data_IF_504112885655
#
_entry.id   IF_504112885655
#
_cell.length_a   1.000
_cell.length_b   1.000
_cell.length_c   1.000
_cell.angle_alpha   90.00
_cell.angle_beta   90.00
_cell.angle_gamma   90.00
#
_symmetry.space_group_name_H-M   'P 1'
#
loop_
_entity.id
_entity.type
_entity.pdbx_description
1 polymer ?
#
# COMPACT_ATOMS: atom_id res chain seq x y z
N UNK A 1 -17.38 -14.57 15.19
CA UNK A 1 -16.60 -16.26 15.96
C UNK A 1 -17.04 -16.19 17.39
N UNK A 2 -16.56 -15.29 18.14
CA UNK A 2 -17.46 -15.70 19.97
C UNK A 2 -18.51 -15.93 20.69
N UNK A 3 -19.69 -15.54 19.78
CA UNK A 3 -20.80 -15.97 19.74
C UNK A 3 -21.21 -17.57 19.88
N UNK A 4 -20.13 -18.65 19.13
CA UNK A 4 -20.04 -19.81 18.96
C UNK A 4 -19.00 -20.42 20.58
N UNK A 5 -19.08 -19.51 21.42
CA UNK A 5 -18.95 -20.28 22.98
C UNK A 5 -20.58 -20.00 23.51
N UNK A 6 -21.34 -19.73 23.29
CA UNK A 6 -22.35 -19.07 23.65
C UNK A 6 -23.72 -19.91 23.18
N UNK A 7 -24.83 -20.45 24.11
CA UNK A 7 -25.56 -20.79 23.52
C UNK A 7 -26.55 -20.03 22.76
N UNK A 8 -27.10 -20.25 21.26
CA UNK A 8 -28.07 -19.62 20.32
C UNK A 8 -29.41 -20.14 20.54
N UNK A 9 -30.19 -18.90 21.02
CA UNK A 9 -31.89 -18.61 21.35
C UNK A 9 -32.14 -18.72 19.76
N UNK A 10 -33.32 -19.30 19.47
CA UNK A 10 -34.42 -19.20 18.38
C UNK A 10 -35.53 -19.27 18.68
N UNK A 11 -36.34 -17.91 18.74
CA UNK A 11 -37.96 -18.26 18.51
C UNK A 11 -38.39 -18.69 17.35
N UNK A 12 -39.41 -19.57 16.99
CA UNK A 12 -40.20 -19.91 16.26
C UNK A 12 -41.70 -20.36 16.41
N UNK A 13 -42.49 -20.64 15.47
CA UNK A 13 -43.92 -20.80 15.47
C UNK A 13 -44.34 -21.38 14.24
N UNK A 14 -44.88 -22.05 14.10
CA UNK A 14 -45.16 -23.08 13.00
C UNK A 14 -46.59 -23.16 13.20
N UNK A 15 -47.14 -24.19 11.78
CA UNK A 15 -48.53 -24.90 11.88
C UNK A 15 -48.29 -26.17 11.02
N UNK A 16 -48.10 -27.17 11.49
CA UNK A 16 -48.12 -28.11 10.47
C UNK A 16 -49.38 -29.49 10.18
N UNK A 17 -49.74 -29.41 9.52
CA UNK A 17 -50.63 -30.36 9.34
C UNK A 17 -50.17 -31.65 8.50
N UNK A 18 -50.28 -32.69 9.16
CA UNK A 18 -49.43 -34.05 9.10
C UNK A 18 -50.78 -35.24 8.94
N UNK A 19 -50.78 -36.26 8.04
CA UNK A 19 -51.66 -37.35 8.02
C UNK A 19 -50.87 -38.39 8.03
N UNK A 20 -50.63 -39.48 9.01
CA UNK A 20 -50.02 -40.97 8.96
C UNK A 20 -50.41 -41.84 7.30
N UNK A 21 -49.46 -41.92 6.77
CA UNK A 21 -49.70 -42.99 5.79
C UNK A 21 -50.87 -44.59 5.85
N UNK A 22 -51.84 -44.95 5.24
CA UNK A 22 -52.73 -45.61 5.39
C UNK A 22 -51.72 -47.26 6.17
N UNK A 23 -51.06 -47.37 5.80
CA UNK A 23 -50.17 -48.80 6.07
C UNK A 23 -48.96 -49.06 7.19
N UNK A 24 -49.23 -47.95 7.94
CA UNK A 24 -48.61 -47.63 9.38
C UNK A 24 -49.68 -47.41 10.07
N UNK A 25 -51.01 -47.77 10.21
CA UNK A 25 -51.89 -47.06 10.98
C UNK A 25 -52.34 -45.77 10.54
N UNK A 26 -53.55 -45.50 9.75
CA UNK A 26 -54.50 -44.25 9.65
C UNK A 26 -55.03 -43.92 10.61
N UNK A 27 -54.28 -42.72 11.02
CA UNK A 27 -55.02 -41.52 12.21
C UNK A 27 -55.33 -40.58 11.40
N UNK A 28 -56.48 -39.79 11.60
CA UNK A 28 -56.81 -38.55 10.85
C UNK A 28 -55.88 -37.43 10.63
N UNK A 29 -56.27 -36.94 9.67
CA UNK A 29 -55.29 -35.48 9.65
C UNK A 29 -55.52 -34.69 10.37
N UNK A 30 -53.90 -34.24 11.03
CA UNK A 30 -54.32 -33.21 12.54
C UNK A 30 -53.57 -32.03 11.77
N UNK A 31 -53.88 -30.77 12.38
CA UNK A 31 -53.00 -29.88 12.22
C UNK A 31 -52.29 -29.59 13.85
N UNK A 32 -51.31 -29.30 13.89
CA UNK A 32 -50.62 -28.93 14.80
C UNK A 32 -49.92 -27.47 14.73
N UNK A 33 -50.55 -26.47 16.30
CA UNK A 33 -49.94 -25.42 15.81
C UNK A 33 -48.79 -25.36 17.03
N UNK A 34 -47.77 -24.78 16.82
CA UNK A 34 -46.33 -24.70 18.11
C UNK A 34 -46.24 -23.24 17.96
N UNK A 35 -45.51 -22.47 19.30
CA UNK A 35 -44.71 -21.33 19.63
C UNK A 35 -44.05 -21.48 20.37
N UNK A 36 -42.25 -21.47 20.18
CA UNK A 36 -41.62 -21.36 21.63
C UNK A 36 -40.07 -20.97 21.32
N UNK A 37 -39.75 -21.25 22.01
CA UNK A 37 -37.99 -20.70 21.98
C UNK A 37 -37.06 -22.59 22.20
N UNK A 38 -36.18 -22.41 21.04
CA UNK A 38 -34.83 -23.46 21.44
C UNK A 38 -33.67 -22.82 21.39
N UNK A 39 -33.28 -23.49 22.47
CA UNK A 39 -31.86 -23.05 22.98
C UNK A 39 -30.59 -24.50 22.23
N UNK A 40 -30.08 -23.88 21.35
CA UNK A 40 -28.78 -25.32 21.19
C UNK A 40 -27.40 -24.49 21.62
N UNK A 41 -26.76 -25.26 21.78
CA UNK A 41 -25.18 -25.47 22.53
C UNK A 41 -24.12 -26.24 22.46
N UNK A 42 -23.47 -25.80 21.38
CA UNK A 42 -22.37 -26.62 21.56
C UNK A 42 -21.04 -26.37 22.29
N UNK A 43 -20.84 -27.36 23.39
CA UNK A 43 -19.62 -27.49 24.55
C UNK A 43 -18.38 -27.50 23.79
N UNK A 44 -17.29 -26.55 24.03
CA UNK A 44 -16.42 -26.26 23.34
C UNK A 44 -14.90 -27.40 24.49
N UNK A 45 -15.49 -28.74 24.58
CA UNK A 45 -14.45 -29.33 24.99
C UNK A 45 -12.89 -29.32 24.77
N UNK A 46 -13.12 -29.69 23.57
CA UNK A 46 -11.47 -29.69 22.87
C UNK A 46 -11.18 -28.79 21.90
N UNK A 47 -11.21 -27.36 22.32
CA UNK A 47 -11.41 -26.13 21.97
C UNK A 47 -11.46 -25.79 20.65
N UNK A 48 -12.29 -26.28 19.92
CA UNK A 48 -12.13 -26.03 18.36
C UNK A 48 -12.87 -24.90 18.22
N UNK A 49 -14.00 -24.45 18.77
CA UNK A 49 -14.23 -23.14 18.98
C UNK A 49 -13.41 -21.75 18.88
N UNK A 50 -12.61 -22.18 20.81
CA UNK A 50 -11.64 -21.39 20.87
C UNK A 50 -10.45 -21.24 19.90
N UNK A 51 -10.22 -22.11 18.98
CA UNK A 51 -9.29 -22.62 18.11
C UNK A 51 -9.78 -21.63 16.67
N UNK A 52 -10.95 -22.07 16.34
CA UNK A 52 -11.46 -20.70 15.47
C UNK A 52 -11.63 -19.22 15.64
N UNK A 53 -12.06 -19.06 17.03
CA UNK A 53 -11.78 -17.47 17.69
C UNK A 53 -10.28 -17.12 17.41
N UNK A 54 -9.24 -17.64 17.64
CA UNK A 54 -7.84 -17.29 17.64
C UNK A 54 -7.55 -17.04 16.14
N UNK A 55 -7.86 -17.80 15.18
CA UNK A 55 -7.89 -17.99 14.08
C UNK A 55 -8.34 -16.38 13.20
N UNK A 56 -9.64 -16.52 13.78
CA UNK A 56 -10.54 -15.37 13.29
C UNK A 56 -10.15 -13.88 13.79
N UNK A 57 -9.35 -14.11 15.14
CA UNK A 57 -8.73 -12.63 15.59
C UNK A 57 -7.10 -12.50 14.80
N UNK A 58 -6.38 -13.41 14.83
CA UNK A 58 -5.22 -13.47 14.04
C UNK A 58 -5.24 -12.95 12.49
N UNK A 59 -6.32 -13.61 11.80
CA UNK A 59 -7.22 -12.85 10.48
C UNK A 59 -7.15 -11.46 10.81
N UNK A 60 -8.00 -10.88 11.82
CA UNK A 60 -8.49 -9.55 12.02
C UNK A 60 -6.88 -8.20 11.88
N UNK A 61 -6.20 -8.94 12.62
CA UNK A 61 -4.75 -8.68 13.02
C UNK A 61 -3.92 -8.55 11.80
N UNK A 62 -3.86 -9.65 10.68
CA UNK A 62 -3.37 -9.33 9.51
C UNK A 62 -3.90 -8.32 8.54
N UNK A 63 -4.91 -8.41 8.36
CA UNK A 63 -6.20 -7.30 7.66
C UNK A 63 -5.43 -5.48 8.29
N UNK A 64 -5.22 -5.49 9.35
CA UNK A 64 -5.07 -4.41 10.36
C UNK A 64 -3.81 -3.94 9.67
N UNK A 65 -2.96 -5.20 9.90
CA UNK A 65 -1.11 -4.66 9.60
C UNK A 65 -1.28 -4.65 7.60
N UNK A 66 -2.04 -5.28 7.16
CA UNK A 66 -2.38 -4.83 5.47
C UNK A 66 -3.15 -3.47 5.17
N UNK A 67 -4.12 -2.98 6.31
CA UNK A 67 -3.69 -1.72 5.97
C UNK A 67 -2.84 -0.33 6.10
N UNK A 68 -1.55 -0.89 6.99
CA UNK A 68 -0.93 -0.08 7.62
C UNK A 68 0.32 -0.05 6.79
N UNK A 69 -0.12 -1.47 5.74
CA UNK A 69 1.45 -1.59 4.62
C UNK A 69 0.67 -0.61 3.60
N UNK A 70 0.00 -0.48 3.14
CA UNK A 70 -0.60 0.20 2.73
C UNK A 70 -0.60 1.88 2.61
N UNK A 71 -1.12 2.13 4.00
CA UNK A 71 -0.60 3.83 4.07
C UNK A 71 0.88 3.83 4.19
N UNK A 72 1.62 3.54 4.40
CA UNK A 72 3.40 3.13 4.58
C UNK A 72 3.55 3.45 2.74
N UNK A 73 3.02 2.85 2.23
CA UNK A 73 3.16 2.95 0.75
C UNK A 73 2.42 4.21 0.07
N UNK A 74 1.58 4.50 0.52
CA UNK A 74 0.85 5.96 0.21
C UNK A 74 1.78 7.08 0.35
N UNK A 75 2.11 7.07 1.52
CA UNK A 75 3.06 8.25 1.80
C UNK A 75 4.10 8.25 1.17
N UNK A 76 4.84 6.74 1.11
CA UNK A 76 6.19 6.98 0.63
C UNK A 76 5.60 7.49 -1.09
N UNK A 77 4.56 7.01 -1.43
CA UNK A 77 4.26 7.83 -3.12
C UNK A 77 4.09 8.49 -3.43
N UNK A 78 3.05 9.35 -2.23
CA UNK A 78 3.03 11.13 -2.31
C UNK A 78 4.23 11.89 -2.12
N UNK A 79 5.31 11.19 -1.14
CA UNK A 79 6.44 11.83 -1.08
C UNK A 79 7.57 12.13 -2.03
N UNK A 80 7.43 10.83 -3.20
CA UNK A 80 8.19 10.76 -4.16
C UNK A 80 7.91 11.46 -5.19
N UNK A 81 6.51 11.31 -5.75
CA UNK A 81 5.76 12.22 -6.32
C UNK A 81 6.00 13.88 -6.16
N UNK A 82 5.80 14.22 -4.73
CA UNK A 82 6.60 15.73 -4.77
C UNK A 82 7.66 16.15 -5.10
N UNK A 83 8.68 14.85 -5.00
CA UNK A 83 10.31 14.94 -5.07
C UNK A 83 10.04 15.09 -6.53
N UNK A 84 9.26 13.88 -7.51
CA UNK A 84 8.86 14.41 -8.76
C UNK A 84 8.97 15.63 -9.44
N UNK A 85 7.94 16.25 -8.99
CA UNK A 85 7.06 17.37 -9.15
C UNK A 85 8.09 18.48 -8.99
N UNK A 86 9.53 19.01 -7.66
CA UNK A 86 10.32 19.98 -7.52
C UNK A 86 11.10 19.67 -8.56
N UNK A 87 11.44 18.38 -8.98
CA UNK A 87 12.57 18.21 -10.35
C UNK A 87 12.08 18.61 -11.71
N UNK A 88 11.14 18.25 -11.87
CA UNK A 88 10.55 18.93 -13.36
C UNK A 88 10.15 20.47 -13.15
N UNK A 89 10.21 21.40 -11.85
CA UNK A 89 10.24 22.82 -11.88
C UNK A 89 11.95 23.10 -11.87
N UNK A 90 12.58 22.41 -11.14
CA UNK A 90 13.63 22.87 -11.12
C UNK A 90 14.82 22.70 -12.66
N UNK A 91 14.04 21.30 -13.17
CA UNK A 91 14.46 21.13 -14.57
C UNK A 91 14.27 22.53 -15.79
N UNK A 92 12.40 22.90 -15.09
CA UNK A 92 11.82 24.00 -15.94
C UNK A 92 12.79 25.27 -15.66
N UNK A 93 13.08 25.26 -14.23
CA UNK A 93 13.94 26.98 -14.48
C UNK A 93 15.14 26.61 -15.05
N UNK A 94 16.15 25.19 -14.96
CA UNK A 94 17.15 25.40 -15.93
C UNK A 94 17.10 25.38 -17.20
N UNK A 95 16.10 25.18 -17.84
CA UNK A 95 15.36 25.09 -19.28
C UNK A 95 15.27 26.37 -20.32
N UNK A 96 14.85 27.14 -19.17
CA UNK A 96 14.19 28.84 -19.46
C UNK A 96 15.30 29.61 -19.22
N UNK A 97 16.40 29.53 -17.98
CA UNK A 97 17.39 29.97 -17.92
C UNK A 97 18.33 30.13 -19.64
N UNK A 98 19.12 29.04 -19.84
CA UNK A 98 19.49 28.24 -20.83
C UNK A 98 18.56 28.75 -22.15
N UNK A 99 17.37 28.89 -22.21
CA UNK A 99 16.80 29.86 -23.54
C UNK A 99 17.15 31.14 -23.55
N UNK A 100 17.43 31.37 -22.38
CA UNK A 100 17.22 32.98 -22.56
C UNK A 100 18.76 33.39 -22.25
N UNK A 101 19.99 32.70 -21.79
CA UNK A 101 21.55 32.76 -22.35
C UNK A 101 21.39 32.51 -24.22
N UNK A 102 20.94 31.56 -24.68
CA UNK A 102 21.10 31.18 -25.82
C UNK A 102 20.29 31.75 -26.73
N UNK A 103 19.13 32.78 -26.35
CA UNK A 103 18.96 34.11 -27.13
C UNK A 103 19.74 35.08 -27.11
N UNK A 104 19.99 35.53 -26.08
CA UNK A 104 21.54 36.72 -26.01
C UNK A 104 22.53 36.15 -26.56
N UNK A 105 23.04 35.00 -26.90
CA UNK A 105 24.12 34.82 -27.67
C UNK A 105 23.66 34.37 -29.41
N UNK A 106 22.31 33.89 -29.73
CA UNK A 106 21.83 34.08 -30.65
C UNK A 106 21.84 35.92 -31.71
N UNK A 107 21.37 36.52 -30.71
CA UNK A 107 21.15 38.38 -31.23
C UNK A 107 23.25 38.77 -30.96
N UNK A 108 23.65 38.11 -30.10
CA UNK A 108 25.58 38.58 -30.44
C UNK A 108 25.84 38.21 -31.80
N UNK A 109 26.09 36.71 -31.95
CA UNK A 109 25.89 36.21 -33.21
C UNK A 109 25.44 36.82 -34.78
N UNK A 110 23.91 36.88 -34.39
CA UNK A 110 23.98 37.87 -35.54
C UNK A 110 24.24 39.15 -35.88
N UNK A 111 24.40 39.92 -34.77
CA UNK A 111 25.32 41.55 -34.67
C UNK A 111 26.76 41.08 -35.71
N UNK A 112 27.50 40.55 -34.92
CA UNK A 112 28.85 39.74 -35.32
C UNK A 112 28.65 39.32 -36.99
N UNK A 113 27.29 38.57 -37.52
CA UNK A 113 27.23 39.15 -39.00
C UNK A 113 26.99 39.37 -39.85
N UNK A 114 26.06 40.58 -39.08
CA UNK A 114 25.84 41.90 -39.70
C UNK A 114 27.28 42.70 -40.22
N UNK A 115 27.73 42.67 -38.94
CA UNK A 115 29.15 43.50 -39.18
C UNK A 115 30.62 42.36 -39.69
N UNK A 116 30.35 41.38 -40.61
CA UNK A 116 31.21 40.43 -41.54
C UNK A 116 32.21 39.94 -40.80
N UNK A 117 31.50 39.95 -39.45
CA UNK A 117 33.07 39.06 -38.22
C UNK A 117 32.31 37.73 -37.98
N UNK A 118 31.08 36.96 -38.60
CA UNK A 118 30.86 36.08 -38.34
C UNK A 118 30.41 35.11 -39.29
N UNK A 119 30.24 33.86 -39.59
CA UNK A 119 29.95 33.21 -40.85
C UNK A 119 28.14 33.27 -40.87
N UNK A 120 27.18 32.56 -41.89
CA UNK A 120 25.49 32.93 -41.39
C UNK A 120 25.39 30.99 -41.02
N UNK A 121 26.00 30.18 -40.95
CA UNK A 121 26.57 29.23 -40.20
C UNK A 121 25.94 29.14 -38.83
N UNK A 122 27.03 29.98 -38.28
CA UNK A 122 27.41 30.50 -36.89
C UNK A 122 25.19 31.06 -36.50
N UNK A 123 25.01 31.55 -37.14
CA UNK A 123 23.29 32.46 -36.94
C UNK A 123 22.59 31.48 -36.59
N UNK A 124 22.99 30.02 -38.04
CA UNK A 124 21.93 28.94 -38.12
C UNK A 124 21.53 28.03 -36.76
N UNK A 125 23.71 27.66 -36.85
CA UNK A 125 23.24 26.78 -35.12
C UNK A 125 23.14 27.66 -34.45
N UNK A 126 22.99 28.44 -33.90
CA UNK A 126 23.02 29.58 -32.45
C UNK A 126 21.24 29.19 -32.76
N UNK A 127 20.66 29.62 -33.72
CA UNK A 127 19.39 29.16 -34.02
C UNK A 127 18.65 28.24 -33.31
N UNK A 128 19.17 27.06 -33.84
CA UNK A 128 19.25 25.52 -34.05
C UNK A 128 19.26 24.92 -32.63
N UNK A 129 20.07 25.38 -31.90
CA UNK A 129 20.37 25.40 -30.27
C UNK A 129 19.12 25.40 -29.09
N UNK A 130 18.96 27.12 -29.81
CA UNK A 130 18.17 27.76 -29.01
C UNK A 130 16.59 27.18 -29.31
N UNK A 131 16.15 26.56 -30.75
CA UNK A 131 14.89 25.94 -30.97
C UNK A 131 14.43 24.59 -30.65
N UNK A 132 16.67 23.81 -30.13
CA UNK A 132 15.85 22.71 -29.47
C UNK A 132 15.81 22.77 -28.01
N UNK A 133 16.38 23.69 -27.36
CA UNK A 133 15.90 24.00 -26.18
C UNK A 133 14.61 24.56 -25.62
N UNK A 134 14.01 25.43 -26.67
CA UNK A 134 12.06 25.75 -26.61
C UNK A 134 12.07 24.57 -26.77
N UNK A 135 11.81 23.84 -27.61
CA UNK A 135 10.92 22.75 -27.85
C UNK A 135 10.96 21.02 -26.88
N UNK A 136 11.88 21.51 -25.75
CA UNK A 136 12.01 20.16 -24.61
C UNK A 136 11.45 21.07 -23.53
N UNK A 137 10.75 22.36 -24.00
CA UNK A 137 10.04 22.97 -22.29
C UNK A 137 8.58 21.95 -22.64
N UNK A 138 7.99 22.22 -23.13
CA UNK A 138 6.95 21.68 -23.33
C UNK A 138 6.83 20.50 -22.17
N UNK A 139 7.70 19.54 -22.75
CA UNK A 139 7.44 17.81 -22.46
C UNK A 139 7.63 18.46 -20.80
N UNK A 140 8.60 19.21 -20.05
CA UNK A 140 9.11 19.58 -18.96
C UNK A 140 7.75 19.82 -18.17
N UNK A 141 6.90 20.56 -18.77
CA UNK A 141 5.37 21.35 -18.23
C UNK A 141 4.52 20.19 -18.25
N UNK A 142 4.38 19.32 -19.14
CA UNK A 142 3.75 17.85 -19.40
C UNK A 142 4.10 16.90 -18.23
N UNK A 143 4.97 16.88 -17.89
CA UNK A 143 5.45 15.79 -16.65
C UNK A 143 5.32 16.62 -14.96
N UNK A 144 5.39 18.49 -15.02
CA UNK A 144 5.26 19.02 -14.13
C UNK A 144 3.77 18.81 -13.83
N UNK A 145 2.66 18.46 -14.93
CA UNK A 145 1.25 19.21 -14.52
C UNK A 145 0.85 17.53 -14.42
N UNK A 146 1.57 16.23 -15.03
CA UNK A 146 1.38 15.31 -15.15
C UNK A 146 1.40 14.57 -13.12
N UNK A 147 2.69 15.27 -12.67
CA UNK A 147 3.17 14.81 -11.47
C UNK A 147 1.79 15.77 -10.57
N UNK A 148 1.50 16.82 -10.71
CA UNK A 148 0.68 17.49 -10.17
C UNK A 148 -0.61 16.93 -9.70
N UNK A 149 -1.49 16.30 -11.16
CA UNK A 149 -2.24 15.83 -10.93
C UNK A 149 -2.18 14.09 -10.31
N UNK A 150 -1.30 13.85 -10.37
CA UNK A 150 -1.38 12.28 -9.49
C UNK A 150 -1.01 12.79 -8.28
N UNK A 151 -0.62 13.65 -7.27
CA UNK A 151 -0.18 14.29 -5.59
C UNK A 151 -2.11 14.08 -5.83
N UNK A 152 -3.05 15.31 -6.31
CA UNK A 152 -4.21 15.17 -6.48
C UNK A 152 -5.16 13.93 -6.10
N UNK A 153 -5.43 12.88 -7.22
CA UNK A 153 -5.24 11.87 -7.31
C UNK A 153 -5.16 10.57 -5.78
N UNK A 154 -3.53 10.84 -5.24
CA UNK A 154 -3.36 10.07 -4.14
C UNK A 154 -3.90 10.73 -2.68
N UNK A 155 -4.10 12.16 -2.77
CA UNK A 155 -5.04 13.03 -1.88
C UNK A 155 -6.10 12.47 -1.84
N UNK A 156 -7.03 11.61 -2.86
CA UNK A 156 -8.21 11.61 -3.00
C UNK A 156 -8.95 13.19 -3.46
N UNK A 157 -8.23 14.02 -4.16
CA UNK A 157 -8.93 15.08 -4.49
C UNK A 157 -8.83 15.06 -6.97
N UNK A 158 -9.54 15.86 -6.77
CA UNK A 158 -9.80 15.84 -8.38
C UNK A 158 -8.70 16.60 -9.08
N UNK A 159 -7.89 16.15 -9.68
CA UNK A 159 -7.15 16.67 -10.76
C UNK A 159 -7.03 18.01 -10.97
N UNK A 160 -5.72 18.57 -10.94
CA UNK A 160 -5.78 20.63 -11.12
C UNK A 160 -6.35 21.14 -9.61
N UNK A 161 -7.06 20.70 -8.63
CA UNK A 161 -7.08 21.03 -7.75
C UNK A 161 -6.19 21.44 -6.81
N UNK A 162 -4.86 21.29 -6.54
CA UNK A 162 -4.18 21.33 -5.65
C UNK A 162 -3.16 22.09 -6.99
N UNK A 163 -3.43 22.86 -7.61
CA UNK A 163 -2.50 23.83 -8.65
C UNK A 163 -2.16 25.45 -7.92
N UNK A 164 -3.17 25.39 -7.03
CA UNK A 164 -2.96 26.98 -5.96
C UNK A 164 -2.22 26.81 -4.70
N UNK A 165 -2.72 25.38 -4.08
CA UNK A 165 -1.45 25.33 -2.55
C UNK A 165 -0.08 25.04 -3.56
N UNK A 166 0.25 24.03 -4.59
CA UNK A 166 1.37 23.70 -5.00
C UNK A 166 1.94 24.64 -5.82
N UNK A 167 1.44 25.51 -6.20
CA UNK A 167 2.06 26.63 -6.66
C UNK A 167 3.35 27.24 -5.77
N UNK A 168 4.50 28.25 -6.67
CA UNK A 168 5.38 28.81 -5.97
C UNK A 168 6.56 27.45 -6.05
N UNK A 169 7.70 28.67 -6.11
CA UNK A 169 9.09 27.98 -6.16
C UNK A 169 9.41 27.42 -4.57
N UNK A 170 9.93 26.25 -4.49
CA UNK A 170 10.06 25.48 -3.62
C UNK A 170 11.61 24.90 -3.45
N UNK A 171 12.81 24.97 -2.43
CA UNK A 171 13.39 24.03 -2.98
C UNK A 171 13.43 22.71 -2.54
N UNK A 172 14.32 21.39 -3.01
CA UNK A 172 14.24 20.64 -2.30
C UNK A 172 14.55 20.24 -1.03
N UNK A 173 13.97 19.88 -0.21
CA UNK A 173 13.61 19.14 1.12
C UNK A 173 15.20 18.77 1.41
N UNK A 174 15.68 19.45 2.29
CA UNK A 174 17.23 19.27 2.78
C UNK A 174 17.27 17.38 3.83
N UNK A 175 18.37 16.62 3.09
CA UNK A 175 18.89 15.48 3.12
C UNK A 175 19.38 15.38 4.62
N UNK A 176 19.29 14.20 5.52
CA UNK A 176 20.07 14.32 6.52
C UNK A 176 21.47 13.75 6.39
N UNK A 177 22.71 14.17 7.34
CA UNK A 177 23.36 13.99 6.96
C UNK A 177 24.34 12.84 7.18
N UNK A 178 23.59 11.65 7.58
CA UNK A 178 23.82 10.21 8.08
C UNK A 178 22.45 9.43 8.46
N UNK A 179 22.13 8.69 7.44
CA UNK A 179 21.17 7.40 8.12
C UNK A 179 21.79 6.75 8.56
N UNK A 180 21.35 6.17 10.41
CA UNK A 180 21.89 5.23 10.94
C UNK A 180 22.33 4.00 10.36
N UNK A 181 23.43 3.73 10.51
CA UNK A 181 23.99 2.33 9.30
C UNK A 181 23.54 1.50 11.11
N UNK A 182 22.58 0.66 10.67
CA UNK A 182 21.85 -0.35 11.57
C UNK A 182 20.86 -0.70 11.45
N UNK A 183 20.86 -2.41 10.64
CA UNK A 183 19.21 -2.71 10.43
C UNK A 183 19.21 -3.49 11.81
N UNK A 184 18.68 -2.90 12.72
CA UNK A 184 18.15 -3.80 14.16
C UNK A 184 17.18 -5.26 13.99
N UNK A 185 17.34 -5.86 13.97
CA UNK A 185 16.00 -6.72 14.14
C UNK A 185 15.30 -6.31 14.48
N UNK A 186 14.77 -5.60 15.25
CA UNK A 186 13.41 -4.90 15.75
C UNK A 186 12.92 -3.95 14.81
N UNK A 187 13.57 -3.23 13.78
CA UNK A 187 12.91 -2.34 13.02
C UNK A 187 12.39 -3.54 11.90
N UNK A 188 12.79 -4.67 11.27
CA UNK A 188 12.34 -5.38 10.52
C UNK A 188 10.58 -5.95 11.06
N UNK A 189 10.92 -6.51 12.16
CA UNK A 189 9.62 -6.87 13.57
C UNK A 189 8.44 -5.89 13.36
N UNK A 190 8.92 -4.36 13.20
CA UNK A 190 8.05 -3.36 12.84
C UNK A 190 7.31 -3.17 11.60
N UNK A 191 7.94 -3.97 10.62
CA UNK A 191 6.90 -3.70 9.25
C UNK A 191 5.63 -4.71 9.19
N UNK A 192 5.08 -3.76 8.73
CA UNK A 192 3.33 -4.22 8.53
C UNK A 192 3.50 -5.64 7.67
N UNK A 193 3.82 -5.38 6.71
CA UNK A 193 3.57 -6.26 5.67
C UNK A 193 4.53 -7.83 6.15
N UNK A 194 5.41 -7.64 7.43
CA UNK A 194 6.29 -8.82 7.91
C UNK A 194 5.29 -9.20 9.34
N UNK A 195 4.21 -8.20 9.54
CA UNK A 195 3.29 -8.10 10.83
C UNK A 195 2.59 -9.21 10.06
N UNK A 196 1.84 -8.40 9.34
CA UNK A 196 0.63 -8.92 8.45
C UNK A 196 0.74 -11.14 8.23
N UNK A 197 2.32 -10.98 7.57
CA UNK A 197 2.40 -12.90 7.49
C UNK A 197 2.49 -13.32 8.44
N UNK A 198 2.83 -12.96 9.54
CA UNK A 198 2.99 -13.46 11.02
C UNK A 198 1.82 -13.95 11.69
N UNK A 199 1.15 -12.91 11.56
CA UNK A 199 -0.87 -13.04 12.03
C UNK A 199 -1.48 -13.76 11.01
N UNK A 200 -0.90 -14.10 9.87
CA UNK A 200 -1.43 -15.10 8.77
C UNK A 200 -1.60 -16.71 8.99
N UNK A 201 0.00 -16.74 9.52
CA UNK A 201 0.80 -17.96 9.86
C UNK A 201 0.23 -18.38 11.30
N UNK A 202 -0.15 -17.38 12.31
CA UNK A 202 -0.97 -17.77 13.67
C UNK A 202 -2.04 -18.08 13.45
N UNK A 203 -3.17 -17.33 12.11
CA UNK A 203 -4.46 -17.81 11.98
C UNK A 203 -4.02 -19.42 11.12
N UNK A 204 -3.27 -19.36 10.74
CA UNK A 204 -3.45 -21.01 9.74
C UNK A 204 -3.03 -22.33 10.74
N UNK A 205 -2.17 -21.79 11.71
CA UNK A 205 -1.71 -22.48 13.19
C UNK A 205 -3.09 -22.69 14.27
N UNK A 206 -3.49 -21.68 14.11
CA UNK A 206 -4.68 -22.21 14.72
C UNK A 206 -5.92 -22.90 14.19
N UNK A 207 -6.14 -23.07 13.15
CA UNK A 207 -6.80 -23.30 12.08
C UNK A 207 -6.75 -24.99 12.12
N UNK A 208 -5.32 -25.12 12.49
CA UNK A 208 -5.00 -27.25 12.27
C UNK A 208 -5.36 -27.33 13.79
N UNK A 209 -5.12 -26.84 14.86
CA UNK A 209 -5.75 -27.09 16.27
C UNK A 209 -7.52 -27.33 15.71
N UNK A 210 -7.90 -26.53 15.06
CA UNK A 210 -9.25 -26.29 14.81
C UNK A 210 -9.89 -27.86 14.35
N UNK A 211 -9.41 -27.97 13.25
CA UNK A 211 -9.46 -29.10 11.91
C UNK A 211 -9.07 -30.65 13.20
N UNK A 212 -7.72 -30.34 14.51
CA UNK A 212 -7.77 -31.66 15.28
C UNK A 212 -9.11 -31.83 16.15
N UNK A 213 -8.97 -30.59 16.31
CA UNK A 213 -10.53 -30.59 17.39
C UNK A 213 -11.81 -31.39 16.67
N UNK A 214 -11.98 -31.33 15.69
CA UNK A 214 -12.81 -32.33 14.70
C UNK A 214 -13.07 -33.55 14.62
N UNK A 215 -11.52 -33.94 15.27
CA UNK A 215 -11.32 -35.34 15.79
C UNK A 215 -12.09 -36.35 16.31
N UNK A 216 -12.45 -35.36 17.46
CA UNK A 216 -13.02 -35.48 18.78
C UNK A 216 -14.67 -35.58 19.00
N UNK A 217 -14.82 -36.80 20.05
CA UNK A 217 -16.45 -36.31 19.67
C UNK A 217 -17.02 -35.17 20.41
N UNK A 218 -18.27 -34.38 19.72
CA UNK A 218 -18.58 -33.45 19.91
C UNK A 218 -19.95 -33.65 21.01
N UNK A 219 -20.21 -32.13 21.91
CA UNK A 219 -21.24 -32.28 22.80
C UNK A 219 -21.96 -31.53 22.90
N UNK A 220 -23.46 -31.56 22.46
CA UNK A 220 -24.48 -30.88 22.27
C UNK A 220 -24.88 -30.86 23.14
N UNK A 221 -25.90 -29.78 23.89
CA UNK A 221 -26.80 -29.50 24.82
C UNK A 221 -28.35 -28.61 23.89
N UNK A 222 -29.25 -28.97 24.19
CA UNK A 222 -30.33 -28.52 23.53
C UNK A 222 -31.49 -28.41 24.51
N UNK A 223 -32.52 -27.23 24.54
CA UNK A 223 -33.14 -27.39 25.49
C UNK A 223 -34.42 -26.52 24.33
N UNK A 224 -36.07 -26.96 24.83
CA UNK A 224 -36.83 -26.48 24.11
C UNK A 224 -37.97 -25.71 25.30
N UNK A 225 -38.60 -25.14 25.36
CA UNK A 225 -39.21 -24.15 25.94
C UNK A 225 -40.64 -23.57 24.43
N UNK A 226 -42.06 -23.80 25.26
CA UNK A 226 -43.13 -23.42 24.55
C UNK A 226 -44.46 -24.16 24.70
N UNK A 227 -45.15 -23.85 23.33
CA UNK A 227 -46.41 -24.28 23.45
C UNK A 227 -47.26 -25.01 22.10
N UNK A 228 -47.43 -26.26 22.39
CA UNK A 228 -47.93 -27.43 20.91
C UNK A 228 -49.34 -27.55 21.11
N UNK A 229 -50.55 -27.07 20.27
CA UNK A 229 -51.73 -27.43 20.47
C UNK A 229 -52.11 -27.71 19.08
N UNK A 230 -53.70 -28.79 19.50
CA UNK A 230 -54.24 -28.81 18.06
C UNK A 230 -54.70 -28.04 17.24
N UNK A 231 -55.31 -27.02 18.25
CA UNK A 231 -56.16 -26.05 17.61
C UNK A 231 -55.10 -24.41 18.07
N UNK A 232 -55.42 -23.80 17.40
CA UNK A 232 -55.03 -22.13 17.60
C UNK A 232 -55.57 -21.66 18.99
N UNK A 233 -56.90 -21.93 19.04
CA UNK A 233 -57.33 -21.32 20.15
C UNK A 233 -56.65 -21.90 21.73
N UNK A 234 -56.26 -22.88 21.56
CA UNK A 234 -55.89 -23.75 22.38
C UNK A 234 -54.07 -23.85 22.86
N UNK A 235 -53.50 -22.45 21.60
CA UNK A 235 -52.33 -22.49 21.92
C UNK A 235 -52.31 -21.27 23.36
N UNK A 236 -51.34 -21.68 24.41
CA UNK A 236 -50.92 -21.09 25.39
C UNK A 236 -51.80 -21.41 26.50
N UNK A 237 -52.58 -22.77 26.17
CA UNK A 237 -53.49 -23.11 27.63
C UNK A 237 -52.51 -24.06 28.70
N UNK A 238 -52.82 -24.03 29.81
CA UNK A 238 -51.87 -24.80 30.50
C UNK A 238 -51.99 -26.43 30.38
N UNK A 239 -52.26 -26.86 29.35
CA UNK A 239 -52.17 -27.88 28.81
C UNK A 239 -51.27 -28.21 27.71
N UNK A 240 -51.16 -26.86 27.10
CA UNK A 240 -50.33 -27.13 26.04
C UNK A 240 -48.93 -26.72 26.00
N UNK A 241 -48.10 -26.29 27.07
CA UNK A 241 -47.26 -26.28 27.59
C UNK A 241 -45.87 -27.75 27.60
N UNK A 242 -45.11 -27.44 26.40
CA UNK A 242 -43.74 -28.41 26.31
C UNK A 242 -42.61 -27.71 26.48
N UNK A 243 -41.88 -28.74 27.37
CA UNK A 243 -40.42 -28.61 27.45
C UNK A 243 -39.51 -29.68 27.26
N UNK A 244 -38.48 -29.81 27.15
CA UNK A 244 -37.24 -30.60 26.86
C UNK A 244 -36.38 -30.12 27.20
N UNK A 245 -35.22 -30.69 27.50
CA UNK A 245 -33.42 -30.81 27.42
C UNK A 245 -33.28 -31.96 27.50
N UNK A 246 -32.13 -32.02 26.07
CA UNK A 246 -31.16 -32.98 25.60
C UNK A 246 -29.60 -32.73 25.79
N UNK A 247 -29.23 -33.79 26.00
CA UNK A 247 -27.91 -33.91 25.60
C UNK A 247 -27.41 -34.78 24.93
N UNK A 248 -26.76 -34.80 23.89
CA UNK A 248 -25.76 -35.82 22.79
C UNK A 248 -24.53 -36.06 22.73
N UNK A 249 -23.71 -36.73 22.73
CA UNK A 249 -22.71 -36.87 22.48
C UNK A 249 -22.75 -37.39 20.91
N UNK A 250 -21.57 -37.49 19.80
CA UNK A 250 -21.58 -37.12 18.64
C UNK A 250 -20.12 -38.04 18.21
N UNK A 251 -19.74 -39.01 18.08
CA UNK A 251 -18.55 -39.16 17.36
C UNK A 251 -18.56 -39.81 15.96
N UNK A 252 -17.55 -39.07 15.38
CA UNK A 252 -17.08 -40.24 13.79
C UNK A 252 -16.40 -41.51 13.55
N UNK A 253 -17.46 -42.11 13.88
CA UNK A 253 -16.05 -43.80 14.08
C UNK A 253 -15.55 -43.90 12.87
N UNK A 254 -16.08 -43.83 11.61
CA UNK A 254 -15.60 -44.28 10.04
C UNK A 254 -15.92 -42.87 9.52
N UNK A 255 -14.99 -42.59 8.73
CA UNK A 255 -14.94 -41.35 7.81
C UNK A 255 -14.21 -41.38 6.25
N UNK A 256 -14.01 -42.96 6.05
CA UNK A 256 -12.49 -43.45 5.06
C UNK A 256 -11.22 -42.52 5.38
N UNK A 257 -11.48 -41.74 6.49
CA UNK A 257 -9.83 -40.98 5.93
C UNK A 257 -9.97 -39.77 5.79
N UNK A 258 -11.18 -39.16 5.76
CA UNK A 258 -11.90 -37.95 5.65
C UNK A 258 -10.91 -36.46 6.56
N UNK A 259 -11.24 -36.53 7.68
CA UNK A 259 -10.85 -35.85 8.79
C UNK A 259 -9.72 -35.65 9.14
N UNK A 260 -8.86 -36.54 8.63
CA UNK A 260 -7.24 -36.93 8.55
C UNK A 260 -6.77 -36.18 7.49
N UNK A 261 -7.30 -36.61 6.84
CA UNK A 261 -7.04 -35.89 5.21
C UNK A 261 -7.02 -34.01 5.11
N UNK A 262 -8.30 -33.62 5.84
CA UNK A 262 -8.27 -32.23 6.58
C UNK A 262 -7.54 -31.46 7.03
N UNK A 263 -6.79 -32.29 8.27
CA UNK A 263 -5.87 -32.16 8.83
C UNK A 263 -4.67 -31.44 8.12
N UNK A 264 -4.36 -33.40 7.00
CA UNK A 264 -3.26 -32.47 6.54
C UNK A 264 -3.04 -31.71 5.39
N UNK A 265 -4.48 -31.36 4.49
CA UNK A 265 -4.11 -30.00 4.30
C UNK A 265 -4.27 -28.96 5.01
N UNK A 266 -4.66 -28.76 5.67
CA UNK A 266 -4.67 -27.43 7.09
C UNK A 266 -3.16 -27.31 7.54
N UNK A 267 -2.17 -28.36 7.56
CA UNK A 267 -0.94 -28.18 8.12
C UNK A 267 -0.26 -27.87 6.94
N UNK A 268 -0.82 -28.72 5.74
CA UNK A 268 0.45 -27.82 4.45
C UNK A 268 -0.11 -26.47 3.87
N UNK A 269 -1.09 -26.23 4.09
CA UNK A 269 -1.25 -24.37 4.21
C UNK A 269 -0.66 -23.74 5.45
N UNK A 270 -0.22 -24.03 6.42
CA UNK A 270 0.17 -23.77 7.71
C UNK A 270 1.40 -23.78 7.22
N UNK A 271 2.29 -24.45 6.13
CA UNK A 271 3.42 -24.54 5.69
C UNK A 271 3.98 -23.41 4.70
N UNK A 272 2.89 -23.88 3.98
CA UNK A 272 2.81 -22.19 2.84
C UNK A 272 2.87 -21.17 3.85
N UNK A 273 2.15 -20.64 4.67
CA UNK A 273 2.20 -19.35 5.53
C UNK A 273 3.64 -19.29 5.93
N UNK A 274 4.07 -20.66 6.90
CA UNK A 274 5.34 -19.87 7.15
C UNK A 274 6.93 -20.25 6.00
N UNK A 275 6.60 -20.91 4.83
CA UNK A 275 7.36 -19.90 3.97
C UNK A 275 7.35 -18.86 3.15
N UNK A 276 6.08 -18.53 3.65
CA UNK A 276 6.04 -16.80 2.63
C UNK A 276 6.38 -16.11 3.77
N UNK A 277 5.78 -15.91 5.02
CA UNK A 277 6.86 -15.29 5.87
C UNK A 277 8.71 -15.06 6.08
N UNK A 278 9.37 -16.39 6.05
CA UNK A 278 10.30 -16.14 5.52
C UNK A 278 10.60 -15.56 4.41
N UNK A 279 10.19 -16.39 3.49
CA UNK A 279 10.68 -15.24 1.77
C UNK A 279 10.12 -13.80 2.11
N UNK A 280 8.67 -12.98 3.25
CA UNK A 280 9.35 -12.02 3.25
C UNK A 280 10.33 -11.41 4.04
N UNK A 281 10.45 -12.14 5.17
CA UNK A 281 11.90 -11.35 5.72
C UNK A 281 12.75 -11.24 4.78
N UNK A 282 13.37 -12.31 3.89
CA UNK A 282 14.26 -12.18 3.16
C UNK A 282 14.22 -11.22 1.94
N UNK A 283 13.26 -10.68 1.47
CA UNK A 283 12.71 -9.96 0.59
C UNK A 283 12.83 -8.62 1.08
N UNK A 284 12.74 -8.42 2.59
CA UNK A 284 12.35 -7.48 3.58
C UNK A 284 14.10 -7.04 3.82
N UNK A 285 14.84 -7.61 3.75
CA UNK A 285 16.39 -7.67 4.30
C UNK A 285 17.09 -6.99 2.87
N UNK A 286 16.92 -7.89 1.70
CA UNK A 286 17.24 -7.49 0.46
C UNK A 286 16.95 -5.98 0.06
N UNK A 287 15.51 -5.22 0.34
CA UNK A 287 14.84 -4.46 -0.14
C UNK A 287 15.77 -2.98 0.53
N UNK A 288 16.24 -3.49 2.23
CA UNK A 288 16.69 -2.47 3.03
C UNK A 288 18.41 -2.25 2.18
N UNK A 289 18.95 -3.95 2.26
CA UNK A 289 20.10 -3.41 1.40
C UNK A 289 20.53 -2.98 0.15
N UNK A 290 19.61 -2.95 -0.47
CA UNK A 290 19.72 -2.84 -2.23
C UNK A 290 19.31 -0.90 -1.86
N UNK A 291 18.61 -0.53 -0.81
CA UNK A 291 17.99 0.71 -0.91
C UNK A 291 19.26 1.73 0.09
N UNK A 292 19.86 0.63 0.99
CA UNK A 292 21.16 1.58 1.56
C UNK A 292 22.27 2.13 0.12
N UNK A 293 22.30 0.72 -0.41
CA UNK A 293 23.51 0.91 -1.15
C UNK A 293 23.40 2.14 -2.58
N UNK A 294 21.95 1.94 -3.26
CA UNK A 294 21.37 2.89 -3.87
C UNK A 294 21.59 4.40 -3.46
N UNK A 295 21.35 4.51 -1.71
CA UNK A 295 21.30 5.68 -1.51
C UNK A 295 23.19 6.16 -1.16
N UNK A 296 23.61 5.55 -0.81
CA UNK A 296 25.54 5.70 -0.66
C UNK A 296 25.74 6.57 -2.20
N UNK A 297 25.15 5.51 -3.07
CA UNK A 297 26.10 5.59 -4.78
C UNK A 297 25.47 6.73 -5.01
N UNK A 298 24.02 7.33 -4.60
CA UNK A 298 23.80 9.19 -5.55
C UNK A 298 23.81 10.02 -4.53
N UNK A 299 24.78 9.56 -3.62
CA UNK A 299 25.14 10.43 -2.56
C UNK A 299 26.57 11.20 -3.33
N UNK A 300 27.29 10.12 -3.51
CA UNK A 300 28.76 10.34 -4.16
C UNK A 300 28.18 11.01 -5.73
N UNK A 301 27.15 10.18 -6.48
CA UNK A 301 26.84 11.10 -7.77
C UNK A 301 26.72 12.04 -7.58
N UNK A 302 25.79 12.65 -6.37
CA UNK A 302 25.46 13.86 -6.54
C UNK A 302 26.52 15.34 -6.86
N UNK A 303 27.35 14.63 -5.52
CA UNK A 303 28.87 15.34 -4.99
C UNK A 303 29.40 15.48 -6.77
N UNK A 304 29.70 14.59 -7.23
CA UNK A 304 30.68 14.24 -8.96
C UNK A 304 29.53 14.99 -9.52
N UNK A 305 28.02 15.48 -9.71
CA UNK A 305 27.18 15.88 -10.68
C UNK A 305 27.17 17.58 -10.63
N UNK A 306 27.73 17.88 -9.01
CA UNK A 306 28.16 19.46 -8.61
C UNK A 306 28.76 19.73 -9.11
N UNK A 307 30.06 18.87 -8.62
CA UNK A 307 31.29 19.62 -9.01
C UNK A 307 31.65 19.59 -10.55
N UNK A 308 31.07 19.02 -11.63
CA UNK A 308 30.53 18.52 -13.10
C UNK A 308 29.71 19.35 -13.55
N UNK A 309 28.62 20.19 -12.86
CA UNK A 309 27.81 21.43 -13.32
C UNK A 309 28.51 22.72 -12.98
N UNK A 310 28.90 22.65 -11.42
CA UNK A 310 29.79 23.92 -11.88
C UNK A 310 31.05 24.26 -12.42
N UNK A 311 31.74 23.44 -12.88
CA UNK A 311 32.82 23.26 -14.20
C UNK A 311 32.50 23.55 -15.07
N UNK A 312 31.21 23.20 -15.80
CA UNK A 312 30.42 23.05 -17.22
C UNK A 312 29.90 24.86 -17.00
N UNK A 313 29.53 25.71 -15.86
CA UNK A 313 28.73 26.66 -16.11
C UNK A 313 29.87 27.51 -16.12
N UNK A 314 31.05 27.47 -15.72
CA UNK A 314 32.24 28.39 -15.59
C UNK A 314 32.85 28.37 -17.01
N UNK A 315 33.07 26.98 -17.54
CA UNK A 315 33.34 26.85 -19.07
C UNK A 315 32.51 27.99 -19.76
N UNK A 316 31.43 27.79 -19.74
CA UNK A 316 30.49 27.85 -20.70
C UNK A 316 30.45 29.64 -20.69
N UNK A 317 30.72 29.84 -19.30
CA UNK A 317 31.13 31.69 -19.08
C UNK A 317 32.19 32.23 -19.92
N UNK A 318 33.31 31.86 -19.73
CA UNK A 318 34.63 31.96 -19.91
C UNK A 318 34.63 31.76 -21.48
N UNK A 319 34.16 30.93 -21.85
CA UNK A 319 34.02 30.81 -23.65
C UNK A 319 33.09 31.98 -24.38
N UNK A 320 32.42 32.21 -23.71
CA UNK A 320 31.47 32.98 -23.71
C UNK A 320 32.12 34.54 -23.88
N UNK A 321 32.80 35.00 -22.72
CA UNK A 321 33.32 36.19 -22.86
C UNK A 321 34.94 36.18 -24.01
N UNK A 322 35.55 34.79 -24.04
CA UNK A 322 36.53 35.27 -25.24
C UNK A 322 36.08 35.12 -26.54
N UNK A 323 34.73 34.44 -26.89
CA UNK A 323 34.20 34.75 -28.14
C UNK A 323 33.64 36.16 -28.39
N UNK A 324 33.37 37.05 -27.39
CA UNK A 324 32.80 38.25 -27.19
C UNK A 324 34.35 39.11 -27.61
N UNK A 325 35.23 38.72 -27.24
CA UNK A 325 36.84 39.19 -27.17
C UNK A 325 37.19 38.55 -29.01
N UNK A 326 36.58 37.94 -29.25
CA UNK A 326 37.32 37.53 -30.61
C UNK A 326 38.48 36.43 -30.72
N UNK A 327 38.63 35.81 -29.06
CA UNK A 327 39.60 34.79 -28.98
C UNK A 327 39.53 33.38 -28.93
N UNK A 328 37.88 33.44 -29.39
CA UNK A 328 37.18 31.83 -29.06
C UNK A 328 36.28 32.12 -30.60
N UNK A 329 36.34 30.58 -31.21
CA UNK A 329 35.19 30.70 -32.32
C UNK A 329 34.02 30.15 -31.78
N UNK A 330 32.73 30.49 -32.31
CA UNK A 330 31.18 30.20 -32.03
C UNK A 330 31.16 28.78 -31.57
N UNK A 331 31.94 27.47 -32.62
CA UNK A 331 31.90 26.34 -32.15
C UNK A 331 31.77 26.13 -30.48
N UNK A 332 33.27 26.34 -30.08
CA UNK A 332 33.38 26.79 -28.82
C UNK A 332 32.26 27.28 -27.63
N UNK A 333 31.76 27.80 -28.00
CA UNK A 333 30.69 28.59 -27.10
C UNK A 333 29.51 27.50 -27.07
N UNK A 334 29.10 27.00 -28.39
CA UNK A 334 28.09 26.13 -28.44
C UNK A 334 27.84 24.83 -28.13
N UNK A 335 29.35 24.02 -27.76
CA UNK A 335 29.97 23.33 -27.12
C UNK A 335 29.60 23.16 -25.67
N UNK A 336 29.92 24.32 -25.04
CA UNK A 336 29.75 24.75 -23.64
C UNK A 336 28.73 24.90 -23.00
N UNK A 337 27.84 26.02 -23.71
CA UNK A 337 26.68 25.86 -23.21
C UNK A 337 25.52 24.60 -23.57
N UNK A 338 25.80 23.68 -24.42
CA UNK A 338 25.35 21.84 -24.56
C UNK A 338 25.61 21.42 -23.30
N UNK A 339 26.82 21.34 -22.66
CA UNK A 339 27.49 20.98 -21.84
C UNK A 339 26.90 21.21 -20.37
N UNK A 340 26.48 22.53 -20.35
CA UNK A 340 26.27 23.17 -19.20
C UNK A 340 24.86 22.66 -19.22
N UNK A 341 23.79 23.14 -20.03
CA UNK A 341 22.56 22.66 -20.01
C UNK A 341 22.47 21.50 -19.87
N UNK A 342 23.12 20.10 -20.09
CA UNK A 342 23.23 18.76 -20.00
C UNK A 342 23.54 18.37 -18.26
N UNK A 343 24.76 18.79 -18.08
CA UNK A 343 25.22 18.79 -16.59
C UNK A 343 24.23 19.52 -15.32
N UNK A 344 23.46 20.76 -15.61
CA UNK A 344 22.41 21.57 -15.17
C UNK A 344 21.36 20.70 -14.65
N UNK A 345 21.01 19.90 -15.76
CA UNK A 345 19.71 19.01 -16.00
C UNK A 345 20.20 17.38 -15.12
N UNK A 346 21.40 16.82 -15.71
CA UNK A 346 21.61 15.56 -14.83
C UNK A 346 22.27 15.88 -13.41
N UNK A 347 22.57 17.01 -13.01
CA UNK A 347 22.20 17.32 -11.33
C UNK A 347 21.35 17.50 -11.00
N UNK A 348 20.18 18.18 -11.61
CA UNK A 348 19.00 18.05 -10.96
C UNK A 348 18.03 16.88 -10.73
N UNK A 349 18.16 16.08 -11.69
CA UNK A 349 17.56 14.79 -11.70
C UNK A 349 18.65 13.70 -10.72
N UNK A 350 19.77 13.76 -10.31
CA UNK A 350 20.45 13.19 -9.74
C UNK A 350 20.03 13.60 -8.05
N UNK A 351 19.64 14.76 -8.09
CA UNK A 351 19.60 15.16 -6.66
C UNK A 351 18.17 15.06 -6.56
N UNK A 352 16.91 14.58 -7.63
CA UNK A 352 15.56 14.12 -7.18
C UNK A 352 15.86 12.80 -7.10
N UNK A 353 16.54 11.91 -7.63
CA UNK A 353 16.90 10.14 -7.45
C UNK A 353 17.48 10.36 -6.25
N UNK A 354 18.06 10.61 -5.50
CA UNK A 354 19.09 10.86 -4.55
C UNK A 354 17.82 10.95 -2.89
N UNK A 355 17.05 11.44 -3.13
CA UNK A 355 15.92 12.10 -2.09
C UNK A 355 14.80 10.98 -2.52
N UNK A 356 14.61 10.43 -3.85
CA UNK A 356 13.38 8.79 -4.09
C UNK A 356 13.80 7.46 -3.40
N UNK A 357 15.69 7.75 -3.45
CA UNK A 357 16.07 6.49 -2.86
C UNK A 357 15.92 6.67 -1.38
N UNK A 358 15.77 7.90 -1.12
CA UNK A 358 16.36 8.07 0.38
C UNK A 358 15.16 7.43 0.82
N UNK A 359 13.66 8.30 0.30
CA UNK A 359 12.32 7.55 0.51
C UNK A 359 12.12 6.08 0.57
N UNK A 360 12.54 5.66 -0.07
CA UNK A 360 12.77 4.02 -0.50
C UNK A 360 13.05 3.44 0.92
N UNK A 361 14.13 3.93 1.05
CA UNK A 361 14.88 3.65 1.89
C UNK A 361 14.45 3.57 3.48
N UNK A 362 13.61 4.97 4.01
CA UNK A 362 12.58 4.97 5.17
C UNK A 362 11.32 4.02 5.27
N UNK A 363 10.95 3.86 3.92
CA UNK A 363 9.60 2.85 3.29
C UNK A 363 10.18 1.57 3.85
N UNK A 364 11.52 1.00 3.45
CA UNK A 364 11.46 -0.33 3.52
C UNK A 364 12.33 -0.40 4.96
N UNK A 365 13.03 0.78 5.80
CA UNK A 365 13.06 0.39 7.22
C UNK A 365 11.55 0.22 7.99
N UNK A 366 10.34 0.36 7.28
CA UNK A 366 8.88 0.25 8.05
C UNK A 366 8.67 1.71 8.33
N UNK A 367 9.72 2.78 8.42
CA UNK A 367 9.25 4.16 9.13
C UNK A 367 8.17 4.51 8.78
N UNK A 368 7.82 6.15 9.34
CA UNK A 368 6.84 6.43 8.67
C UNK A 368 5.07 6.41 9.30
N UNK A 369 4.98 5.66 9.93
CA UNK A 369 3.80 4.83 10.61
C UNK A 369 4.04 4.96 12.39
N UNK A 370 3.27 4.87 13.23
CA UNK A 370 3.63 4.90 14.60
C UNK A 370 2.13 4.06 15.12
N UNK A 371 2.06 3.35 15.63
CA UNK A 371 0.95 2.37 15.89
C UNK A 371 0.16 3.08 16.78
N UNK A 372 -0.64 3.91 16.83
CA UNK A 372 -1.53 5.07 17.09
C UNK A 372 -2.04 6.26 17.03
N UNK A 373 -1.32 6.52 15.92
CA UNK A 373 -0.86 8.38 16.35
C UNK A 373 -1.95 8.57 15.06
N UNK A 374 -2.72 7.85 14.37
CA UNK A 374 -3.82 8.19 13.68
C UNK A 374 -5.43 8.22 14.97
N UNK A 375 -5.60 7.89 15.50
CA UNK A 375 -6.79 8.25 16.58
C UNK A 375 -6.66 9.81 17.14
N UNK A 376 -5.99 10.60 17.21
CA UNK A 376 -5.56 11.92 17.86
C UNK A 376 -5.88 12.56 16.79
N UNK A 377 -6.12 12.51 15.10
CA UNK A 377 -6.61 13.39 14.32
C UNK A 377 -7.66 13.49 13.65
N UNK A 378 -9.03 12.76 14.43
CA UNK A 378 -10.06 11.86 14.14
C UNK A 378 -11.11 12.50 15.14
N UNK A 379 -10.46 13.08 16.45
CA UNK A 379 -10.89 13.79 17.56
C UNK A 379 -11.44 15.28 17.34
N UNK A 380 -10.15 15.86 16.40
CA UNK A 380 -10.27 17.64 16.48
C UNK A 380 -10.93 18.08 14.86
N UNK A 381 -11.16 16.70 14.35
CA UNK A 381 -12.77 17.05 13.08
C UNK A 381 -13.95 17.18 13.58
N UNK A 382 -14.09 16.54 14.56
CA UNK A 382 -16.15 16.22 14.82
C UNK A 382 -16.03 17.43 16.50
N UNK A 383 -15.46 18.51 15.95
CA UNK A 383 -15.64 19.73 17.14
C UNK A 383 -16.33 20.48 16.10
#
# INVERSE_FOLDING_TARGET
AVGGLFPSVTGSTGATRSRSAANIGALPARTTYDAGFDAAWEIDIFGGTRRGIEAATADQAAVAADLDKVRVSLVAEVARNYIDLLSYRRRLSIARDNLASQSETLQIVAWRYQAGLAASTDVEQARTSREQTRAGIPDLEVGQVAAENRLAVLLGSSPGSLRVMLAGDRPFPPVPASVGAGIPADILARRPDLVAAERTLAAETARVGQRLAQRFPSLNLGASFGWQAYSFAALGGSGSLARSLSGSLAATLFDGGRLKSAVAIQSAVQEQALIAYRSGVLAALEEVENALAAYAADRERVEARQAAAEAARNAAQLSRNLYQSGLADFQKVLETERTRLSAEDNLAIAEATMRSDLIKLYKALGGGWEAGAVQEISKDTAS
#
